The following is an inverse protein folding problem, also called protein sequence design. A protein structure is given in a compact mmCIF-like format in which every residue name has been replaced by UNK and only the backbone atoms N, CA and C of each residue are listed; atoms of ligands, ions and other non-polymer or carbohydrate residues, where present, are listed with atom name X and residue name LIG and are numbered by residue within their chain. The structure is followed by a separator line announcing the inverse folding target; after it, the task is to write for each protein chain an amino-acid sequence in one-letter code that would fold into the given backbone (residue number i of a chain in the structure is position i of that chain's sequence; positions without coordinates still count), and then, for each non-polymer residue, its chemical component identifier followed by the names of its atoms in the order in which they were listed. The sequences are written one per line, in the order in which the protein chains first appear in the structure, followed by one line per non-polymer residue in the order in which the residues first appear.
data_IF_495060097229
#
_entry.id   IF_495060097229
#
_cell.length_a   1.000
_cell.length_b   1.000
_cell.length_c   1.000
_cell.angle_alpha   90.00
_cell.angle_beta   90.00
_cell.angle_gamma   90.00
#
_symmetry.space_group_name_H-M   'P 1'
#
loop_
_entity.id
_entity.type
_entity.pdbx_description
1 polymer ?
#
# COMPACT_ATOMS: atom_id res chain seq x y z
N UNK A 1 -11.60 -29.07 11.02
CA UNK A 1 -11.09 -28.72 9.89
C UNK A 1 -9.88 -28.44 8.96
N UNK A 2 -8.72 -27.94 9.20
CA UNK A 2 -7.78 -27.63 8.74
C UNK A 2 -6.44 -29.45 8.85
N UNK A 3 -6.99 -29.52 10.22
CA UNK A 3 -6.32 -30.87 11.14
C UNK A 3 -6.68 -32.60 10.05
N UNK A 4 -7.68 -32.52 9.00
CA UNK A 4 -8.12 -33.57 8.34
C UNK A 4 -8.12 -33.74 7.10
N UNK A 5 -6.68 -32.66 7.05
CA UNK A 5 -5.96 -33.18 5.68
C UNK A 5 -4.34 -33.45 6.11
N UNK A 6 -3.72 -33.63 7.79
CA UNK A 6 -2.79 -33.33 7.96
C UNK A 6 -2.49 -34.67 8.87
N UNK A 7 -1.25 -35.62 8.74
CA UNK A 7 -0.85 -36.56 9.45
C UNK A 7 -0.64 -36.15 10.84
N UNK A 8 -0.29 -34.57 11.17
CA UNK A 8 0.14 -34.13 12.54
C UNK A 8 -0.94 -33.01 12.66
N UNK A 9 -1.25 -32.55 13.86
CA UNK A 9 -1.82 -31.60 14.02
C UNK A 9 -1.80 -30.47 13.97
N UNK A 10 -2.00 -29.46 13.33
CA UNK A 10 -1.55 -28.41 12.98
C UNK A 10 -0.98 -27.35 13.48
N UNK A 11 -1.28 -27.71 14.65
CA UNK A 11 -0.48 -26.43 15.65
C UNK A 11 0.78 -27.29 15.86
N UNK A 12 1.61 -28.48 16.20
CA UNK A 12 2.40 -28.92 15.94
C UNK A 12 3.25 -28.91 14.95
N UNK A 13 2.56 -29.00 13.58
CA UNK A 13 3.13 -28.55 12.20
C UNK A 13 3.82 -27.04 12.35
N UNK A 14 3.34 -25.96 13.15
CA UNK A 14 3.56 -24.94 13.08
C UNK A 14 4.64 -24.89 14.35
N UNK A 15 4.51 -25.31 15.28
CA UNK A 15 5.73 -25.24 16.25
C UNK A 15 7.03 -26.34 15.87
N UNK A 16 7.23 -26.24 14.24
CA UNK A 16 8.12 -27.35 14.07
C UNK A 16 9.54 -26.24 13.59
N UNK A 17 10.86 -26.42 14.37
CA UNK A 17 11.79 -25.73 14.03
C UNK A 17 11.81 -25.07 12.62
N UNK A 18 11.90 -26.15 11.88
CA UNK A 18 12.07 -25.25 10.40
C UNK A 18 11.07 -24.28 9.82
N UNK A 19 9.99 -25.45 10.43
CA UNK A 19 8.45 -24.01 9.90
C UNK A 19 8.15 -22.68 10.74
N UNK A 20 8.91 -22.84 12.16
CA UNK A 20 9.09 -21.36 12.49
C UNK A 20 10.21 -20.81 12.32
N UNK A 21 11.09 -21.13 11.69
CA UNK A 21 12.59 -20.17 11.33
C UNK A 21 11.88 -19.72 10.06
N UNK A 22 11.12 -20.65 9.31
CA UNK A 22 10.88 -19.51 7.69
C UNK A 22 9.96 -18.55 7.85
N UNK A 23 8.82 -19.15 9.09
CA UNK A 23 8.00 -18.25 9.55
C UNK A 23 8.47 -16.51 9.78
N UNK A 24 9.56 -16.75 11.05
CA UNK A 24 9.96 -15.89 11.26
C UNK A 24 11.00 -14.95 10.14
N UNK A 25 11.59 -15.77 9.35
CA UNK A 25 12.48 -15.24 8.37
C UNK A 25 11.56 -14.26 7.44
N UNK A 26 10.27 -14.09 6.83
CA UNK A 26 9.23 -14.02 6.20
C UNK A 26 8.48 -12.83 7.00
N UNK A 27 8.61 -12.82 8.40
CA UNK A 27 7.98 -11.57 9.10
C UNK A 27 8.28 -10.31 8.75
N UNK A 28 7.94 -9.47 8.23
CA UNK A 28 7.80 -7.68 8.09
C UNK A 28 8.03 -7.48 9.39
N UNK A 29 9.02 -5.69 9.12
CA UNK A 29 9.37 -5.09 10.33
C UNK A 29 10.65 -5.74 10.96
N UNK A 30 11.51 -6.70 10.47
CA UNK A 30 12.66 -6.88 10.75
C UNK A 30 13.97 -6.53 10.36
N UNK A 31 13.29 -5.61 8.57
CA UNK A 31 14.74 -5.08 8.31
C UNK A 31 13.83 -3.79 7.85
N UNK A 32 14.70 -2.50 8.09
CA UNK A 32 13.96 -0.95 7.51
C UNK A 32 14.14 -1.09 6.28
N UNK A 33 13.04 -1.02 5.49
CA UNK A 33 13.09 -0.14 3.93
C UNK A 33 13.87 1.09 3.85
N UNK A 34 15.36 0.86 2.82
CA UNK A 34 15.57 2.15 2.28
C UNK A 34 14.77 3.51 1.56
N UNK A 35 13.56 2.81 1.20
CA UNK A 35 12.46 3.33 0.11
C UNK A 35 12.10 3.77 1.34
N UNK A 36 10.83 5.07 0.89
CA UNK A 36 9.79 5.13 1.42
C UNK A 36 8.85 4.31 1.19
N UNK A 37 7.65 3.91 2.19
CA UNK A 37 6.97 3.58 2.45
C UNK A 37 5.21 3.92 2.08
N UNK A 38 3.79 3.66 1.06
CA UNK A 38 3.03 4.14 1.92
C UNK A 38 2.07 2.53 1.80
N UNK A 39 1.50 2.69 3.32
CA UNK A 39 0.60 1.19 3.79
C UNK A 39 -0.69 1.57 3.82
N UNK A 40 -1.41 0.79 3.48
CA UNK A 40 -3.03 1.60 3.44
C UNK A 40 -3.88 0.22 4.02
N UNK A 41 -4.29 0.40 4.98
CA UNK A 41 -5.39 -1.01 5.45
C UNK A 41 -6.68 -0.25 6.43
N UNK A 42 -7.27 -1.29 6.23
CA UNK A 42 -9.08 -0.99 6.80
C UNK A 42 -9.12 -1.52 8.29
N UNK A 43 -9.36 -0.64 9.26
CA UNK A 43 -9.73 -0.85 10.20
C UNK A 43 -10.74 -2.43 10.61
N UNK A 44 -11.39 -2.79 9.66
CA UNK A 44 -11.97 -3.26 9.87
C UNK A 44 -11.78 -4.85 8.76
N UNK A 45 -10.42 -5.37 8.78
CA UNK A 45 -9.89 -6.19 7.74
C UNK A 45 -10.12 -7.57 8.42
N UNK A 46 -11.16 -8.32 7.73
CA UNK A 46 -11.76 -9.54 8.05
C UNK A 46 -10.24 -10.97 7.76
N UNK A 47 -9.64 -10.33 6.93
CA UNK A 47 -8.30 -11.29 6.64
C UNK A 47 -7.20 -11.34 7.30
N UNK A 48 -6.38 -9.85 7.09
CA UNK A 48 -5.59 -9.55 7.82
C UNK A 48 -5.84 -8.39 9.15
N UNK A 49 -5.35 -9.27 10.37
CA UNK A 49 -5.36 -8.41 11.76
C UNK A 49 -4.91 -6.61 11.41
N UNK A 50 -5.53 -6.19 11.72
CA UNK A 50 -5.16 -4.13 11.60
C UNK A 50 -3.62 -4.23 12.71
N UNK A 51 -3.95 -5.23 13.82
CA UNK A 51 -2.98 -5.09 14.84
C UNK A 51 -1.67 -5.53 14.27
N UNK A 52 -1.52 -6.45 13.31
CA UNK A 52 -0.29 -7.24 12.82
C UNK A 52 0.57 -5.94 11.71
N UNK A 53 -0.41 -4.79 11.10
CA UNK A 53 0.31 -4.31 10.24
C UNK A 53 0.34 -2.85 11.22
N UNK A 54 -0.47 -2.28 12.06
CA UNK A 54 -0.10 -1.59 12.94
C UNK A 54 1.82 -2.06 13.64
N UNK A 55 1.93 -3.39 14.30
CA UNK A 55 3.43 -3.70 14.59
C UNK A 55 4.29 -3.33 13.78
N UNK A 56 3.75 -3.97 12.51
CA UNK A 56 4.88 -3.57 11.29
C UNK A 56 4.80 -2.25 11.25
N UNK A 57 4.14 -1.60 10.83
CA UNK A 57 4.61 -0.07 10.89
C UNK A 57 5.34 0.62 11.97
N UNK A 58 4.69 -0.15 12.94
CA UNK A 58 5.39 1.02 14.17
C UNK A 58 6.86 0.69 14.24
N UNK A 59 7.61 -0.92 14.12
CA UNK A 59 8.47 -1.68 14.02
C UNK A 59 9.93 -0.80 13.08
N UNK A 60 8.74 -0.13 11.88
CA UNK A 60 9.59 0.51 10.92
C UNK A 60 9.60 1.88 11.04
N UNK A 61 8.96 2.76 11.70
CA UNK A 61 8.85 3.91 12.41
C UNK A 61 10.02 4.01 13.08
N UNK A 62 10.28 3.26 14.11
CA UNK A 62 11.12 2.93 15.39
C UNK A 62 12.56 2.54 14.57
N UNK A 63 12.62 2.01 13.64
CA UNK A 63 13.73 1.55 12.73
C UNK A 63 14.26 3.30 12.01
N UNK A 64 13.39 4.15 11.56
CA UNK A 64 13.80 5.48 10.92
C UNK A 64 13.57 5.16 9.39
N UNK A 65 12.80 3.86 8.94
CA UNK A 65 11.78 4.20 7.72
C UNK A 65 10.83 5.09 7.86
N UNK A 66 10.95 5.75 6.42
CA UNK A 66 10.22 6.40 5.46
C UNK A 66 8.75 6.14 5.47
N UNK A 67 7.47 6.25 6.66
CA UNK A 67 6.41 5.44 6.22
C UNK A 67 5.09 6.20 6.37
N UNK A 68 4.51 6.10 5.49
CA UNK A 68 3.56 6.85 5.82
C UNK A 68 1.86 5.66 5.85
N UNK A 69 1.49 5.64 6.52
CA UNK A 69 0.21 4.51 7.24
C UNK A 69 -1.19 5.01 7.28
N UNK A 70 -1.53 5.03 6.17
CA UNK A 70 -3.52 5.03 5.89
C UNK A 70 -4.20 3.98 6.65
N UNK A 71 -5.27 3.98 7.80
CA UNK A 71 -6.25 3.18 8.14
C UNK A 71 -7.87 3.75 8.06
N UNK A 72 -8.10 3.01 6.78
CA UNK A 72 -9.53 3.70 6.94
C UNK A 72 -10.43 2.96 7.30
N UNK A 73 -11.62 3.83 7.62
CA UNK A 73 -11.97 3.26 8.75
C UNK A 73 -13.72 2.54 8.37
N UNK A 74 -14.00 3.04 7.21
CA UNK A 74 -15.46 2.84 6.57
C UNK A 74 -14.93 1.33 5.60
N UNK A 75 -13.98 1.10 5.43
CA UNK A 75 -13.82 -0.30 4.27
C UNK A 75 -13.01 -1.58 5.39
N UNK A 76 -13.59 -2.61 4.55
CA UNK A 76 -12.88 -3.76 5.31
C UNK A 76 -11.77 -4.32 3.32
N UNK A 77 -11.15 -5.43 3.72
CA UNK A 77 -10.11 -5.67 2.88
C UNK A 77 -10.49 -5.98 1.29
N UNK A 78 -11.60 -6.47 0.92
CA UNK A 78 -12.14 -6.24 -0.56
C UNK A 78 -12.37 -5.08 -0.80
N UNK A 79 -13.20 -4.09 -0.12
CA UNK A 79 -13.66 -2.83 -0.37
C UNK A 79 -12.39 -2.07 -0.61
N UNK A 80 -12.01 -2.32 0.40
CA UNK A 80 -10.32 -0.74 0.63
C UNK A 80 -9.42 -1.24 -0.78
N UNK A 81 -9.52 -2.16 -1.37
CA UNK A 81 -8.50 -2.79 -2.82
C UNK A 81 -8.48 -1.62 -3.72
N UNK A 82 -10.10 -1.44 -4.44
CA UNK A 82 -10.56 -0.10 -5.32
C UNK A 82 -10.92 0.93 -5.03
N UNK A 83 -11.06 1.07 -3.57
CA UNK A 83 -10.62 2.43 -3.07
C UNK A 83 -9.31 2.77 -2.93
N UNK A 84 -8.77 2.22 -2.30
CA UNK A 84 -7.19 2.89 -2.22
C UNK A 84 -6.23 3.23 -3.32
N UNK A 85 -6.75 2.24 -4.62
CA UNK A 85 -5.88 2.46 -5.83
C UNK A 85 -5.48 3.84 -6.36
N UNK A 86 -6.71 4.66 -6.56
CA UNK A 86 -6.30 6.04 -7.09
C UNK A 86 -5.28 7.02 -5.95
N UNK A 87 -5.64 6.56 -4.80
CA UNK A 87 -4.35 7.57 -3.74
C UNK A 87 -3.12 6.67 -3.83
N UNK A 88 -3.09 5.20 -3.74
CA UNK A 88 -1.17 4.47 -4.17
C UNK A 88 -0.57 4.81 -5.74
N UNK A 89 -2.15 5.22 -6.70
CA UNK A 89 -1.35 5.96 -7.80
C UNK A 89 -0.97 6.95 -7.88
N UNK A 90 -1.59 7.83 -6.92
CA UNK A 90 -1.08 9.22 -6.79
C UNK A 90 0.53 9.22 -6.39
N UNK A 91 0.06 8.98 -4.85
CA UNK A 91 1.67 8.52 -4.33
C UNK A 91 2.98 7.62 -5.00
N UNK A 92 2.34 7.05 -5.65
CA UNK A 92 3.39 6.39 -6.84
C UNK A 92 4.09 7.66 -7.74
N UNK A 93 3.11 7.89 -8.35
CA UNK A 93 3.44 9.35 -9.19
C UNK A 93 4.41 10.37 -8.97
N UNK A 94 4.06 10.72 -7.27
CA UNK A 94 4.66 11.90 -6.63
C UNK A 94 6.48 11.55 -6.34
N UNK A 95 6.55 9.46 -6.53
CA UNK A 95 7.92 9.18 -6.53
C UNK A 95 8.35 9.44 -7.72
N UNK A 96 7.93 9.15 -8.40
CA UNK A 96 8.25 8.97 -9.63
C UNK A 96 8.73 10.71 -10.29
N UNK A 97 8.00 11.46 -10.09
CA UNK A 97 7.82 12.73 -10.03
C UNK A 97 9.09 13.83 -9.10
N UNK A 98 9.65 12.63 -8.09
CA UNK A 98 10.46 13.69 -7.15
C UNK A 98 9.71 14.65 -6.35
N UNK A 99 8.92 14.72 -5.69
CA UNK A 99 7.92 15.30 -5.11
C UNK A 99 8.35 15.00 -3.90
N UNK A 100 8.56 16.15 -3.15
CA UNK A 100 8.45 16.20 -1.16
C UNK A 100 7.88 15.07 -1.01
N UNK A 101 8.29 14.35 0.11
CA UNK A 101 7.73 13.31 1.20
C UNK A 101 6.95 14.23 1.89
N UNK A 102 5.62 13.82 1.89
CA UNK A 102 4.94 13.73 3.56
C UNK A 102 5.51 13.39 4.45
N UNK A 103 4.95 13.88 5.77
CA UNK A 103 5.70 13.32 7.08
C UNK A 103 5.67 12.00 7.20
N UNK A 104 6.34 10.92 7.93
CA UNK A 104 6.15 9.87 8.22
C UNK A 104 4.93 10.01 9.47
N UNK A 105 4.21 8.93 9.25
CA UNK A 105 3.42 8.58 10.62
C UNK A 105 2.12 7.62 10.06
N UNK A 106 1.50 7.94 10.89
CA UNK A 106 -0.28 7.01 10.93
C UNK A 106 -1.06 7.95 11.24
N UNK A 107 -1.89 7.49 10.29
CA UNK A 107 -3.04 8.67 10.16
C UNK A 107 -3.88 7.88 9.81
N UNK A 108 -5.03 7.89 10.71
CA UNK A 108 -6.56 6.95 10.88
C UNK A 108 -7.66 7.92 10.15
N UNK A 109 -8.35 7.60 8.62
CA UNK A 109 -9.54 8.27 8.13
C UNK A 109 -10.46 7.97 7.92
N UNK A 110 -11.84 8.28 7.92
CA UNK A 110 -12.60 7.91 7.65
C UNK A 110 -12.94 7.11 6.28
N UNK A 111 -12.74 7.42 5.42
CA UNK A 111 -12.12 6.60 3.62
C UNK A 111 -11.32 7.50 2.89
N UNK A 112 -10.37 6.68 2.68
CA UNK A 112 -9.09 6.93 1.67
C UNK A 112 -10.06 7.55 0.43
N UNK A 113 -11.37 7.26 -0.06
CA UNK A 113 -11.87 7.60 -1.21
C UNK A 113 -12.60 8.84 -1.04
N UNK A 114 -12.78 9.47 0.16
CA UNK A 114 -12.87 11.13 0.82
C UNK A 114 -12.44 12.06 0.23
N UNK A 115 -11.24 11.92 -0.39
CA UNK A 115 -10.59 12.70 -0.68
C UNK A 115 -11.03 13.19 -2.11
N UNK A 116 -11.07 14.56 -2.40
CA UNK A 116 -11.13 14.86 -3.48
C UNK A 116 -10.24 14.67 -4.75
N UNK A 117 -8.74 14.09 -4.58
CA UNK A 117 -8.41 13.33 -5.57
C UNK A 117 -8.85 11.68 -5.98
N UNK A 118 -9.17 11.41 -4.78
CA UNK A 118 -9.87 9.89 -4.49
C UNK A 118 -11.06 9.43 -5.42
N UNK A 119 -11.81 10.81 -4.91
CA UNK A 119 -13.53 11.01 -5.39
C UNK A 119 -13.18 10.99 -7.23
N UNK A 120 -12.07 11.97 -7.55
CA UNK A 120 -12.26 11.86 -8.99
C UNK A 120 -11.31 10.79 -9.50
N UNK A 121 -10.70 10.21 -9.20
CA UNK A 121 -9.63 8.92 -9.36
C UNK A 121 -10.91 8.26 -9.67
N UNK A 122 -12.25 7.60 -8.87
CA UNK A 122 -12.83 6.85 -8.99
C UNK A 122 -13.86 7.08 -9.77
N UNK A 123 -14.18 8.28 -10.15
CA UNK A 123 -15.01 8.36 -11.13
C UNK A 123 -14.41 8.45 -12.68
N UNK A 124 -13.08 8.60 -12.56
CA UNK A 124 -12.38 8.53 -13.94
C UNK A 124 -12.07 6.43 -14.25
N UNK A 125 -12.02 5.86 -13.30
CA UNK A 125 -12.17 4.80 -13.24
C UNK A 125 -13.43 3.98 -13.65
N UNK A 126 -14.57 4.12 -12.88
CA UNK A 126 -15.80 4.34 -13.31
C UNK A 126 -15.99 4.77 -14.81
N UNK A 127 -15.99 5.50 -14.90
CA UNK A 127 -15.83 6.25 -17.04
C UNK A 127 -15.22 5.31 -18.02
N UNK A 128 -14.10 5.22 -17.66
CA UNK A 128 -13.30 4.18 -18.10
C UNK A 128 -13.79 2.76 -18.64
N UNK A 129 -14.41 2.16 -17.36
CA UNK A 129 -14.77 1.09 -17.21
C UNK A 129 -16.29 1.09 -18.20
N UNK A 130 -17.03 2.15 -18.02
CA UNK A 130 -18.23 2.09 -18.61
C UNK A 130 -17.89 2.07 -20.10
N UNK A 131 -16.81 2.76 -20.55
CA UNK A 131 -16.50 3.07 -21.70
C UNK A 131 -15.91 1.52 -22.43
N UNK A 132 -15.18 0.61 -21.80
CA UNK A 132 -14.72 -0.31 -22.13
C UNK A 132 -16.14 -1.75 -22.25
N UNK A 133 -16.91 -1.62 -21.41
CA UNK A 133 -17.78 -2.86 -21.26
C UNK A 133 -18.95 -1.90 -22.61
N UNK A 134 -19.33 -0.87 -22.58
CA UNK A 134 -19.84 -0.08 -24.30
C UNK A 134 -19.02 -0.28 -25.13
N UNK A 135 -17.73 -0.99 -25.10
CA UNK A 135 -16.93 -1.27 -26.43
C UNK A 135 -16.55 -0.13 -26.80
N UNK A 136 -16.59 0.79 -26.34
CA UNK A 136 -15.73 2.27 -27.06
C UNK A 136 -14.45 2.78 -26.38
N UNK A 137 -13.70 3.65 -27.58
CA UNK A 137 -12.30 3.27 -27.76
C UNK A 137 -11.84 4.17 -26.52
N UNK A 138 -10.61 3.41 -26.03
CA UNK A 138 -10.14 4.76 -24.92
C UNK A 138 -8.92 5.67 -25.76
N UNK A 139 -9.13 6.88 -25.43
CA UNK A 139 -7.83 7.66 -26.29
C UNK A 139 -6.76 7.80 -24.93
N UNK A 140 -5.64 7.45 -25.24
CA UNK A 140 -4.33 7.70 -24.41
C UNK A 140 -4.47 9.07 -24.00
N UNK A 141 -4.21 9.54 -22.78
CA UNK A 141 -3.74 10.53 -22.31
C UNK A 141 -2.32 10.66 -22.84
N UNK A 142 -1.84 12.25 -23.35
CA UNK A 142 -0.51 12.07 -23.66
C UNK A 142 0.07 12.30 -22.47
N UNK A 143 1.20 11.27 -22.01
CA UNK A 143 2.23 11.60 -20.68
C UNK A 143 3.32 12.63 -21.10
N UNK A 144 3.11 13.55 -20.14
CA UNK A 144 4.37 14.97 -19.94
C UNK A 144 5.47 14.46 -18.67
N UNK A 145 6.64 14.34 -19.35
CA UNK A 145 7.97 13.96 -18.02
C UNK A 145 7.77 15.42 -17.78
N UNK A 146 7.38 14.89 -15.89
CA UNK A 146 7.92 16.25 -15.37
C UNK A 146 9.42 17.56 -15.90
N UNK A 147 9.45 18.64 -15.59
CA UNK A 147 10.54 19.40 -16.23
C UNK A 147 11.58 18.76 -15.33
N UNK A 148 12.50 18.49 -15.79
CA UNK A 148 14.17 17.88 -15.44
C UNK A 148 14.33 19.48 -14.15
N UNK A 149 14.94 18.84 -13.00
CA UNK A 149 15.64 19.24 -12.12
C UNK A 149 16.92 19.82 -12.81
N UNK A 150 16.99 21.72 -13.28
CA UNK A 150 18.33 21.67 -13.41
C UNK A 150 19.11 22.52 -12.62
N UNK A 151 18.54 22.08 -11.17
CA UNK A 151 19.95 22.24 -10.05
C UNK A 151 20.72 21.51 -9.70
N UNK A 152 20.89 20.31 -10.30
CA UNK A 152 22.05 19.53 -10.16
C UNK A 152 23.34 19.52 -11.08
N UNK A 153 23.48 20.75 -11.86
CA UNK A 153 24.20 20.83 -12.41
C UNK A 153 25.87 21.68 -11.78
N UNK A 154 26.20 20.95 -11.24
CA UNK A 154 27.41 21.61 -10.42
C UNK A 154 28.18 21.22 -12.20
N UNK A 155 29.39 22.02 -12.39
CA UNK A 155 30.52 21.97 -13.12
C UNK A 155 31.40 21.26 -12.44
N UNK A 156 31.58 20.16 -12.56
CA UNK A 156 33.29 19.26 -12.85
C UNK A 156 34.35 20.46 -12.70
N UNK A 157 34.72 20.99 -11.18
CA UNK A 157 36.01 21.43 -11.12
C UNK A 157 37.35 20.48 -11.01
#
# INVERSE_FOLDING_TARGET
MSDDYLDIPMADLLAEPEIVTIIDGLRLGQRAPACPLLVVAPVHDQFIDIADVDGQVDRYLDAGAHVQYLRDRLSEHITLMPLSTPTALEWLTDRIARRPLPPPGIKTVWSTAASLNGIRGLLNMALVAAKVVLGRRLTPRSWSPPPADTRDRRPAA
#
